data_IF_238088197354
#
_entry.id   IF_238088197354
#
_cell.length_a   1.000
_cell.length_b   1.000
_cell.length_c   1.000
_cell.angle_alpha   90.00
_cell.angle_beta   90.00
_cell.angle_gamma   90.00
#
_symmetry.space_group_name_H-M   'P 1'
#
loop_
_entity.id
_entity.type
_entity.pdbx_description
1 polymer ?
#
# COMPACT_ATOMS: atom_id res chain seq x y z
N UNK A 1 9.76 -7.97 19.03
CA UNK A 1 8.86 -6.45 18.75
C UNK A 1 9.77 -6.41 17.13
N UNK A 2 8.79 -6.48 15.55
CA UNK A 2 9.52 -6.15 14.73
C UNK A 2 9.46 -4.49 14.14
N UNK A 3 10.39 -3.88 14.25
CA UNK A 3 10.26 -2.58 14.03
C UNK A 3 9.94 -2.16 12.97
N UNK A 4 9.59 -0.96 12.47
CA UNK A 4 9.37 -0.09 11.18
C UNK A 4 10.45 -0.38 10.53
N UNK A 5 11.25 -1.21 10.63
CA UNK A 5 12.84 -0.91 9.86
C UNK A 5 13.10 -1.93 8.60
N UNK A 6 11.85 -3.18 8.37
CA UNK A 6 12.12 -4.24 7.76
C UNK A 6 11.13 -4.14 6.37
N UNK A 7 10.72 -2.85 6.25
CA UNK A 7 9.91 -2.62 5.12
C UNK A 7 10.75 -2.21 4.05
N UNK A 8 10.61 -2.68 3.03
CA UNK A 8 11.29 -1.54 1.84
C UNK A 8 10.96 -0.18 1.02
N UNK A 9 11.38 0.67 0.97
CA UNK A 9 10.92 2.08 0.60
C UNK A 9 9.81 2.07 -0.65
N UNK A 10 9.65 0.84 -1.26
CA UNK A 10 8.48 0.62 -2.24
C UNK A 10 7.40 0.25 -1.57
N UNK A 11 7.30 -0.68 -1.00
CA UNK A 11 6.20 -0.94 0.29
C UNK A 11 6.04 0.04 1.46
N UNK A 12 6.93 0.59 1.78
CA UNK A 12 6.69 1.93 3.02
C UNK A 12 6.09 2.70 1.83
N UNK A 13 6.59 3.20 0.68
CA UNK A 13 5.14 4.42 -0.11
C UNK A 13 4.05 3.90 -0.25
N UNK A 14 3.58 2.35 -0.99
CA UNK A 14 2.65 1.82 -0.94
C UNK A 14 1.27 1.95 0.36
N UNK A 15 2.05 1.58 1.20
CA UNK A 15 1.37 1.25 2.50
C UNK A 15 1.44 3.02 3.16
N UNK A 16 1.52 4.10 2.95
CA UNK A 16 1.46 5.56 2.87
C UNK A 16 0.11 6.02 2.22
N UNK A 17 0.45 5.82 0.74
CA UNK A 17 -0.72 5.82 -0.02
C UNK A 17 -1.44 5.24 0.13
N UNK A 18 -2.08 3.66 0.73
CA UNK A 18 -3.02 3.08 1.19
C UNK A 18 -3.49 4.02 2.33
N UNK A 19 -2.43 4.18 3.57
CA UNK A 19 -3.30 5.01 4.77
C UNK A 19 -3.84 6.36 4.34
N UNK A 20 -3.02 7.20 3.70
CA UNK A 20 -3.61 8.58 3.30
C UNK A 20 -4.68 8.48 2.17
N UNK A 21 -5.11 7.51 1.65
CA UNK A 21 -6.35 7.01 0.89
C UNK A 21 -7.65 7.18 1.78
N UNK A 22 -7.40 5.79 2.56
CA UNK A 22 -8.02 5.04 3.31
C UNK A 22 -8.97 6.24 4.38
N UNK A 23 -8.35 7.28 4.98
CA UNK A 23 -7.95 8.44 5.69
C UNK A 23 -9.32 9.12 5.18
N UNK A 24 -8.91 9.24 3.78
CA UNK A 24 -9.44 10.60 2.88
C UNK A 24 -10.32 9.62 2.60
N UNK A 25 -11.20 8.59 2.00
CA UNK A 25 -12.32 8.32 1.31
C UNK A 25 -13.02 7.51 2.33
N UNK A 26 -12.67 6.77 4.04
CA UNK A 26 -13.44 6.08 4.43
C UNK A 26 -13.62 4.81 4.42
N UNK A 27 -12.82 4.51 3.05
CA UNK A 27 -13.58 2.69 2.49
C UNK A 27 -12.53 2.18 2.05
N UNK A 28 -12.80 0.88 1.24
CA UNK A 28 -11.35 0.19 1.19
C UNK A 28 -10.57 0.63 0.19
N UNK A 29 -9.14 0.65 -0.16
CA UNK A 29 -8.58 1.11 -1.13
C UNK A 29 -8.17 -0.14 -2.49
N UNK A 30 -7.97 0.22 -3.31
CA UNK A 30 -7.86 -0.46 -4.44
C UNK A 30 -6.57 -0.11 -4.99
N UNK A 31 -5.59 -1.45 -5.73
CA UNK A 31 -4.41 -0.90 -6.57
C UNK A 31 -4.17 0.20 -7.41
N UNK A 32 -5.75 -0.50 -8.57
CA UNK A 32 -5.91 0.29 -9.49
C UNK A 32 -5.99 2.26 -9.34
N UNK A 33 -6.82 2.04 -7.96
CA UNK A 33 -7.14 3.80 -7.67
C UNK A 33 -5.84 4.17 -7.04
N UNK A 34 -4.98 3.63 -6.51
CA UNK A 34 -3.79 4.48 -6.30
C UNK A 34 -3.09 4.52 -7.38
N UNK A 35 -2.50 3.94 -8.45
CA UNK A 35 -1.93 3.78 -9.28
C UNK A 35 -2.32 5.45 -9.68
N UNK A 36 -3.87 5.48 -10.33
CA UNK A 36 -4.07 6.01 -10.74
C UNK A 36 -4.05 7.59 -10.08
N UNK A 37 -4.03 7.68 -8.67
CA UNK A 37 -3.90 8.56 -7.95
C UNK A 37 -2.62 9.44 -7.64
N UNK A 38 -1.59 8.16 -7.28
CA UNK A 38 -0.34 8.55 -6.92
C UNK A 38 0.68 8.45 -7.99
N UNK A 39 0.28 8.37 -9.24
CA UNK A 39 1.15 8.18 -10.49
C UNK A 39 2.30 6.59 -10.18
N UNK A 40 2.19 5.88 -9.25
CA UNK A 40 3.24 5.18 -9.21
C UNK A 40 3.92 4.11 -10.28
N UNK A 41 4.25 4.69 -11.36
CA UNK A 41 4.93 4.05 -12.21
C UNK A 41 5.48 2.54 -12.22
N UNK A 42 4.34 1.63 -11.10
CA UNK A 42 3.91 0.44 -11.17
C UNK A 42 2.68 0.49 -11.59
N UNK A 43 2.71 -1.12 -12.11
CA UNK A 43 1.09 -1.74 -12.66
C UNK A 43 0.32 -2.23 -11.46
N UNK A 44 -0.95 -2.10 -11.53
CA UNK A 44 -1.84 -2.25 -11.13
C UNK A 44 -1.97 -3.90 -9.83
N UNK A 45 -1.12 -5.10 -10.86
CA UNK A 45 -0.87 -5.83 -9.93
C UNK A 45 0.01 -5.62 -9.39
N UNK A 46 1.54 -5.05 -9.64
CA UNK A 46 2.39 -4.87 -8.53
C UNK A 46 2.10 -4.39 -7.44
N UNK A 47 1.09 -3.36 -7.60
CA UNK A 47 0.76 -2.34 -5.71
C UNK A 47 -0.36 -3.55 -5.35
N UNK A 48 -1.14 -4.42 -6.05
CA UNK A 48 -1.73 -5.81 -5.14
C UNK A 48 -1.12 -7.03 -4.32
N UNK A 49 0.35 -6.94 -5.46
CA UNK A 49 1.48 -8.38 -4.69
C UNK A 49 2.10 -7.48 -3.20
N UNK A 50 2.30 -5.96 -3.97
CA UNK A 50 3.02 -5.35 -2.10
C UNK A 50 1.76 -5.64 -1.21
N UNK A 51 0.81 -4.77 -1.63
CA UNK A 51 -0.59 -4.80 -0.11
C UNK A 51 -0.74 -6.36 0.30
N UNK A 52 -0.78 -7.30 -0.69
CA UNK A 52 -0.92 -8.50 0.14
C UNK A 52 0.11 -9.23 0.93
N UNK A 53 1.73 -8.67 0.45
CA UNK A 53 3.32 -8.75 1.17
C UNK A 53 2.67 -7.79 2.60
N UNK A 54 1.77 -6.62 2.57
CA UNK A 54 2.15 -6.35 3.60
C UNK A 54 1.04 -6.55 4.72
N UNK A 55 0.34 -7.14 3.77
CA UNK A 55 -1.40 -7.89 4.83
C UNK A 55 -0.31 -9.21 5.79
N UNK A 56 0.27 -9.95 4.56
CA UNK A 56 1.12 -11.22 5.17
C UNK A 56 1.94 -10.72 6.40
N UNK A 57 2.54 -9.39 6.48
CA UNK A 57 3.13 -8.70 7.53
C UNK A 57 2.68 -8.18 8.51
N UNK A 58 1.31 -7.97 8.64
CA UNK A 58 0.41 -7.14 9.51
C UNK A 58 0.21 -5.91 9.41
N UNK A 59 0.39 -5.14 8.30
CA UNK A 59 0.65 -3.99 8.13
C UNK A 59 -1.25 -3.47 7.46
N UNK A 60 -2.06 -4.41 7.02
CA UNK A 60 -2.95 -4.31 6.08
C UNK A 60 -3.92 -5.38 6.72
N UNK A 61 -5.25 -5.07 6.45
CA UNK A 61 -6.52 -5.87 6.91
C UNK A 61 -7.62 -5.92 5.89
#
# INVERSE_FOLDING_TARGET
MKSAKDIDERAEFVLRAVVETFISTGGPVGSRYLVKKYGLGYSPATIRNIMADLEDMGYLE
#
